data_IF_184466282155
#
_entry.id   IF_184466282155
#
_cell.length_a   1.000
_cell.length_b   1.000
_cell.length_c   1.000
_cell.angle_alpha   90.00
_cell.angle_beta   90.00
_cell.angle_gamma   90.00
#
_symmetry.space_group_name_H-M   'P 1'
#
loop_
_entity.id
_entity.type
_entity.pdbx_description
1 polymer ?
#
# COMPACT_ATOMS: atom_id res chain seq x y z
N UNK A 1 5.09 4.01 -16.17
CA UNK A 1 4.90 3.77 -14.66
C UNK A 1 5.98 4.69 -13.70
N UNK A 2 5.96 5.26 -13.01
CA UNK A 2 6.75 5.76 -12.37
C UNK A 2 6.72 5.13 -10.86
N UNK A 3 8.30 4.64 -10.35
CA UNK A 3 8.24 4.15 -8.79
C UNK A 3 9.03 4.59 -8.22
N UNK A 4 9.19 5.12 -6.72
CA UNK A 4 9.87 5.53 -5.75
C UNK A 4 10.38 4.24 -5.00
N UNK A 5 11.44 4.37 -4.52
CA UNK A 5 12.03 3.36 -4.36
C UNK A 5 12.81 3.22 -3.03
N UNK A 6 13.54 2.65 -2.25
CA UNK A 6 14.11 3.40 -0.84
C UNK A 6 15.38 3.88 -1.17
N UNK A 7 15.49 4.16 -2.57
CA UNK A 7 16.86 4.94 -3.19
C UNK A 7 16.15 6.27 -3.11
N UNK A 8 14.86 6.43 -3.39
CA UNK A 8 14.11 8.02 -3.59
C UNK A 8 13.62 8.02 -1.71
N UNK A 9 14.94 8.42 -1.21
CA UNK A 9 14.16 8.87 0.47
C UNK A 9 13.13 9.48 0.87
N UNK A 10 11.85 8.89 1.00
CA UNK A 10 10.67 10.29 1.05
C UNK A 10 11.14 11.04 2.56
N UNK A 11 12.27 10.61 3.15
CA UNK A 11 13.00 12.01 3.44
C UNK A 11 13.32 13.43 3.16
N UNK A 12 13.57 13.45 1.82
CA UNK A 12 14.26 14.07 1.13
C UNK A 12 12.94 15.15 0.35
N UNK A 13 12.83 16.00 0.27
CA UNK A 13 11.59 17.29 -0.17
C UNK A 13 12.00 17.71 -1.74
N UNK A 14 13.09 16.93 -2.16
CA UNK A 14 13.23 16.86 -3.64
C UNK A 14 12.00 15.50 -4.08
N UNK A 15 12.31 14.76 -3.49
CA UNK A 15 11.43 13.31 -3.70
C UNK A 15 10.15 13.62 -3.36
N UNK A 16 9.83 14.26 -2.77
CA UNK A 16 7.97 14.45 -2.38
C UNK A 16 7.93 15.60 -3.10
N UNK A 17 8.74 16.64 -3.88
CA UNK A 17 8.55 17.27 -4.87
C UNK A 17 8.12 16.75 -6.04
N UNK A 18 8.75 15.78 -6.72
CA UNK A 18 9.18 14.68 -8.19
C UNK A 18 7.27 13.68 -7.79
N UNK A 19 7.55 13.60 -6.35
CA UNK A 19 5.79 12.52 -6.23
C UNK A 19 5.07 13.31 -6.40
N UNK A 20 4.84 14.54 -6.16
CA UNK A 20 3.79 15.66 -5.95
C UNK A 20 3.47 16.18 -7.28
N UNK A 21 4.52 16.32 -8.10
CA UNK A 21 4.55 16.49 -9.66
C UNK A 21 3.91 15.66 -10.70
N UNK A 22 4.18 14.71 -10.09
CA UNK A 22 3.71 13.22 -10.94
C UNK A 22 2.14 13.02 -10.64
N UNK A 23 1.74 13.41 -9.46
CA UNK A 23 0.72 13.12 -8.69
C UNK A 23 -0.42 14.41 -8.98
N UNK A 24 0.30 15.53 -10.11
CA UNK A 24 -0.92 16.53 -10.48
C UNK A 24 -1.37 16.11 -11.95
N UNK A 25 -1.02 15.07 -12.73
CA UNK A 25 -1.67 14.12 -13.71
C UNK A 25 -3.05 13.75 -13.48
N UNK A 26 -3.90 13.91 -14.15
CA UNK A 26 -5.43 13.38 -14.14
C UNK A 26 -5.79 12.19 -13.56
N UNK A 27 -4.77 11.24 -14.29
CA UNK A 27 -5.13 9.64 -14.66
C UNK A 27 -4.09 9.25 -13.99
N UNK A 28 -4.02 9.47 -12.35
CA UNK A 28 -2.65 8.82 -12.56
C UNK A 28 -3.15 7.49 -10.98
N UNK A 29 -2.25 6.80 -10.77
CA UNK A 29 -2.90 5.69 -9.46
C UNK A 29 -1.51 5.69 -8.66
N UNK A 30 -1.98 5.90 -7.55
CA UNK A 30 -0.62 5.69 -5.98
C UNK A 30 -0.46 4.54 -5.69
N UNK A 31 0.38 3.37 -6.17
CA UNK A 31 0.26 1.93 -5.06
C UNK A 31 1.51 2.46 -4.00
N UNK A 32 0.90 2.91 -2.70
CA UNK A 32 1.51 2.54 -1.65
C UNK A 32 1.95 1.58 -0.93
N UNK A 33 3.21 1.10 -0.74
CA UNK A 33 4.11 0.14 -0.21
C UNK A 33 5.18 0.28 0.67
N UNK A 34 4.81 0.78 1.67
CA UNK A 34 5.82 1.21 2.74
C UNK A 34 6.64 -0.12 3.42
N UNK A 35 7.44 0.30 3.71
CA UNK A 35 8.41 -1.41 4.71
C UNK A 35 7.21 -1.32 5.92
N UNK A 36 6.94 -2.43 6.06
CA UNK A 36 5.93 -2.92 6.95
C UNK A 36 6.99 -3.44 8.34
N UNK A 37 7.67 -3.96 8.64
CA UNK A 37 8.76 -4.78 9.59
C UNK A 37 8.44 -4.29 10.77
N UNK A 38 7.88 -2.86 11.19
CA UNK A 38 7.47 -2.80 12.46
C UNK A 38 6.35 -3.24 13.28
N UNK A 39 5.24 -3.64 11.96
CA UNK A 39 3.76 -4.66 12.35
C UNK A 39 3.82 -5.39 12.21
N UNK A 40 5.07 -5.98 11.99
CA UNK A 40 5.33 -7.84 11.23
C UNK A 40 4.80 -8.87 12.38
N UNK A 41 4.14 -9.77 12.68
CA UNK A 41 3.91 -10.73 13.76
C UNK A 41 5.41 -11.48 14.58
N UNK A 42 6.21 -11.71 14.00
CA UNK A 42 7.73 -11.71 13.91
C UNK A 42 8.22 -10.36 14.45
N UNK A 43 8.07 -9.63 14.14
CA UNK A 43 8.69 -8.51 15.03
C UNK A 43 7.90 -7.92 16.53
N UNK A 44 6.62 -8.70 16.98
CA UNK A 44 5.99 -8.36 18.46
C UNK A 44 6.65 -9.61 18.82
N UNK A 45 7.29 -10.99 18.37
CA UNK A 45 7.45 -11.91 19.00
C UNK A 45 9.02 -11.70 19.33
N UNK A 46 10.04 -10.96 18.51
CA UNK A 46 11.12 -10.94 18.38
C UNK A 46 11.29 -9.63 19.46
N UNK A 47 10.51 -8.78 19.68
CA UNK A 47 10.45 -7.38 21.03
C UNK A 47 10.61 -8.03 22.68
N UNK A 48 9.47 -9.30 22.25
CA UNK A 48 9.25 -10.06 24.06
C UNK A 48 10.61 -10.78 23.85
N UNK A 49 11.27 -11.50 23.50
CA UNK A 49 12.54 -12.28 22.96
C UNK A 49 13.97 -11.96 23.47
N UNK A 50 14.02 -10.22 23.11
CA UNK A 50 14.91 -9.43 22.50
C UNK A 50 14.20 -8.12 22.70
N UNK A 51 14.10 -7.50 24.41
CA UNK A 51 13.88 -6.14 24.96
C UNK A 51 15.13 -5.13 24.86
N UNK A 52 16.08 -5.51 24.81
CA UNK A 52 17.24 -5.24 24.54
C UNK A 52 17.46 -3.95 23.15
N UNK A 53 16.60 -4.57 21.96
CA UNK A 53 16.07 -4.11 20.89
C UNK A 53 14.99 -3.03 20.75
N UNK A 54 14.56 -3.08 21.99
CA UNK A 54 13.36 -1.79 21.63
C UNK A 54 13.36 -0.51 21.19
N UNK A 55 14.25 0.27 20.97
CA UNK A 55 14.82 1.35 20.48
C UNK A 55 14.83 1.09 18.75
N UNK A 56 15.42 0.09 18.45
CA UNK A 56 15.40 -0.32 17.00
C UNK A 56 14.16 -0.50 16.76
N UNK A 57 12.91 -1.57 17.38
CA UNK A 57 11.28 -1.55 16.76
C UNK A 57 10.80 -0.23 17.19
N UNK A 58 11.03 0.21 18.01
CA UNK A 58 10.25 1.83 18.17
C UNK A 58 10.66 2.78 17.16
N UNK A 59 12.15 2.58 16.01
CA UNK A 59 12.59 3.24 15.41
C UNK A 59 11.28 2.96 13.82
N UNK A 60 11.18 1.92 13.67
CA UNK A 60 10.55 1.37 12.76
C UNK A 60 9.47 1.84 12.78
N UNK A 61 8.68 2.01 13.58
CA UNK A 61 7.07 2.55 13.69
C UNK A 61 7.37 3.90 13.62
N UNK A 62 8.18 4.70 14.27
CA UNK A 62 8.61 6.10 13.91
C UNK A 62 8.60 6.35 12.21
N UNK A 63 9.59 5.56 11.97
CA UNK A 63 9.58 5.69 10.15
C UNK A 63 8.94 5.67 9.12
N UNK A 64 7.74 4.43 9.64
CA UNK A 64 6.89 4.33 8.97
C UNK A 64 5.31 5.48 9.13
N UNK A 65 4.96 5.99 10.30
CA UNK A 65 4.67 6.67 10.58
C UNK A 65 4.51 7.64 10.12
N UNK A 66 6.64 8.49 9.61
CA UNK A 66 6.87 9.48 9.23
C UNK A 66 6.24 9.23 7.43
N UNK A 67 6.77 8.44 7.01
CA UNK A 67 6.66 8.16 5.40
C UNK A 67 4.86 8.33 5.20
N UNK A 68 4.21 7.65 6.37
CA UNK A 68 2.65 8.06 5.46
C UNK A 68 2.28 8.74 5.79
N UNK A 69 2.79 10.03 6.88
CA UNK A 69 2.47 11.60 7.01
C UNK A 69 3.10 12.53 5.97
N UNK A 70 4.25 11.78 5.07
CA UNK A 70 4.62 12.35 4.13
C UNK A 70 3.82 12.55 2.65
N UNK A 71 3.42 11.33 2.45
CA UNK A 71 2.71 10.61 1.65
C UNK A 71 1.21 11.29 1.44
N UNK A 72 1.02 11.36 2.58
CA UNK A 72 -0.33 11.73 3.07
C UNK A 72 -0.55 13.42 2.86
N UNK A 73 0.37 14.26 2.80
CA UNK A 73 0.76 15.47 2.33
C UNK A 73 0.63 15.63 1.17
N UNK A 74 1.45 15.05 0.30
CA UNK A 74 1.34 14.84 -1.18
C UNK A 74 0.61 14.80 -1.39
N UNK A 75 -0.29 13.94 -1.14
CA UNK A 75 -1.78 13.50 -2.07
C UNK A 75 -2.94 14.54 -1.39
N UNK A 76 -2.42 14.74 -0.35
CA UNK A 76 -3.49 16.62 -0.08
C UNK A 76 -3.30 18.07 -1.03
N UNK A 77 -2.09 18.23 -1.42
CA UNK A 77 -1.18 18.72 -2.09
C UNK A 77 -1.76 18.61 -3.64
N UNK A 78 -1.41 17.59 -4.09
CA UNK A 78 -1.80 16.99 -5.46
C UNK A 78 -3.18 17.30 -6.02
N UNK A 79 -4.41 17.00 -4.88
CA UNK A 79 -5.68 16.83 -5.06
C UNK A 79 -6.17 18.41 -4.95
N UNK A 80 -5.46 19.55 -4.18
CA UNK A 80 -5.35 20.96 -4.57
C UNK A 80 -5.48 21.39 -5.59
N UNK A 81 -3.87 21.19 -6.18
CA UNK A 81 -3.39 21.26 -7.43
C UNK A 81 -4.68 20.82 -8.93
N UNK A 82 -4.51 19.82 -8.61
CA UNK A 82 -5.36 19.14 -9.97
C UNK A 82 -7.23 19.95 -9.36
N UNK A 83 -7.63 20.44 -8.65
CA UNK A 83 -8.94 21.27 -8.22
C UNK A 83 -8.52 22.52 -8.78
N UNK A 84 -7.51 23.14 -8.77
CA UNK A 84 -7.19 24.54 -9.37
C UNK A 84 -6.63 24.31 -11.16
N UNK A 85 -6.09 23.17 -11.36
CA UNK A 85 -6.19 23.11 -12.94
C UNK A 85 -7.37 23.02 -13.50
N UNK A 86 -8.17 22.11 -12.98
CA UNK A 86 -9.32 21.79 -13.80
C UNK A 86 -10.47 23.05 -13.94
N UNK A 87 -10.19 24.07 -13.47
CA UNK A 87 -11.08 25.34 -13.40
C UNK A 87 -12.28 24.96 -13.86
N UNK A 88 -12.97 24.06 -13.23
CA UNK A 88 -14.60 23.93 -13.19
C UNK A 88 -14.87 24.72 -12.31
N UNK A 89 -16.04 24.99 -12.69
CA UNK A 89 -17.24 26.09 -11.97
C UNK A 89 -16.51 27.23 -10.61
N UNK A 90 -14.86 27.50 -10.83
CA UNK A 90 -14.29 28.12 -9.44
C UNK A 90 -14.55 27.65 -7.80
N UNK A 91 -14.37 26.57 -8.66
CA UNK A 91 -14.79 25.59 -7.10
C UNK A 91 -13.38 24.77 -6.57
N UNK A 92 -12.71 25.10 -5.83
CA UNK A 92 -11.28 24.54 -5.24
C UNK A 92 -11.67 23.61 -4.36
N UNK A 93 -10.69 22.75 -4.13
CA UNK A 93 -10.39 21.87 -3.07
C UNK A 93 -9.43 22.44 -2.06
N UNK A 94 -10.18 22.84 -0.59
CA UNK A 94 -9.45 23.09 -0.15
C UNK A 94 -9.08 21.55 1.52
N UNK A 95 -8.24 22.18 2.37
CA UNK A 95 -7.57 21.24 3.01
C UNK A 95 -8.99 20.55 4.14
N UNK A 96 -9.48 21.76 4.23
CA UNK A 96 -11.18 21.55 5.02
C UNK A 96 -11.99 20.45 4.36
N UNK A 97 -11.69 20.30 2.67
CA UNK A 97 -12.51 19.38 1.59
C UNK A 97 -12.21 18.11 2.04
N UNK A 98 -10.41 18.25 1.84
CA UNK A 98 -9.73 16.58 2.53
C UNK A 98 -10.56 16.01 3.48
N UNK A 99 -10.32 17.06 4.59
CA UNK A 99 -10.06 16.50 6.34
C UNK A 99 -12.04 15.83 6.02
N UNK A 100 -13.01 16.65 5.59
CA UNK A 100 -14.02 16.41 5.70
C UNK A 100 -14.55 15.16 4.65
N UNK A 101 -13.79 15.03 3.70
CA UNK A 101 -14.20 13.59 2.67
C UNK A 101 -15.18 14.60 2.01
N UNK A 102 -15.23 16.21 1.49
CA UNK A 102 -16.33 16.75 0.45
C UNK A 102 -16.33 15.62 -0.45
N UNK A 103 -17.77 15.80 -1.58
CA UNK A 103 -17.46 15.52 -3.06
C UNK A 103 -16.52 15.89 -3.49
N UNK A 104 -16.11 17.61 -3.92
CA UNK A 104 -15.20 17.99 -3.79
C UNK A 104 -13.99 17.50 -4.10
N UNK A 105 -13.46 16.59 -3.23
CA UNK A 105 -12.21 16.42 -2.47
C UNK A 105 -12.50 15.08 -3.42
N UNK A 106 -13.44 14.31 -3.31
CA UNK A 106 -13.47 12.89 -4.15
C UNK A 106 -12.98 12.94 -5.86
N UNK A 107 -13.92 13.85 -5.91
CA UNK A 107 -13.75 14.58 -7.81
C UNK A 107 -12.07 14.27 -8.18
N UNK A 108 -11.57 15.14 -7.37
CA UNK A 108 -10.41 15.35 -7.79
C UNK A 108 -8.79 14.40 -7.34
N UNK A 109 -9.64 13.91 -6.41
CA UNK A 109 -8.55 12.79 -5.53
C UNK A 109 -7.72 11.55 -6.70
N UNK A 110 -6.78 11.33 -6.65
CA UNK A 110 -6.00 10.26 -7.36
C UNK A 110 -6.48 9.22 -7.00
N UNK A 111 -6.41 7.65 -7.84
CA UNK A 111 -6.69 6.43 -7.68
C UNK A 111 -5.60 6.01 -5.80
N UNK A 112 -6.04 6.03 -4.96
CA UNK A 112 -4.97 5.48 -3.96
C UNK A 112 -5.33 3.88 -3.63
N UNK A 113 -4.06 3.72 -3.59
CA UNK A 113 -3.84 2.07 -3.42
C UNK A 113 -3.11 2.30 -2.42
N UNK A 114 -3.31 1.11 -0.96
CA UNK A 114 -2.54 1.14 0.60
C UNK A 114 -2.21 -0.40 0.33
N UNK A 115 -1.33 -0.50 0.60
CA UNK A 115 -0.93 -2.11 0.85
C UNK A 115 -0.15 -2.26 1.91
N UNK A 116 -0.47 -3.49 3.20
CA UNK A 116 -0.14 -4.01 3.68
C UNK A 116 -0.24 -4.95 4.00
N UNK A 117 0.67 -6.37 4.49
CA UNK A 117 -0.08 -7.60 5.05
C UNK A 117 -1.05 -7.63 5.77
N UNK A 118 -1.93 -8.74 5.67
CA UNK A 118 -2.76 -8.67 6.20
C UNK A 118 -3.18 -9.05 7.56
N UNK A 119 -2.01 -9.68 7.80
CA UNK A 119 -1.44 -9.58 9.52
C UNK A 119 -0.80 -8.54 9.98
N UNK A 120 -0.69 -7.43 9.69
CA UNK A 120 0.39 -6.53 9.65
C UNK A 120 -0.40 -5.81 10.84
N UNK A 121 0.18 -5.16 11.97
CA UNK A 121 -0.40 -4.74 13.46
C UNK A 121 -0.68 -3.60 12.75
N UNK A 122 0.22 -2.55 11.91
CA UNK A 122 -0.14 -1.25 11.34
C UNK A 122 -1.80 -1.08 10.98
N UNK A 123 -2.62 -2.60 10.68
CA UNK A 123 -3.91 -1.79 10.02
C UNK A 123 -4.88 -1.44 10.92
N UNK A 124 -4.28 -1.28 12.34
CA UNK A 124 -5.24 -1.37 13.47
C UNK A 124 -4.32 0.08 14.69
N UNK A 125 -3.26 0.53 14.60
CA UNK A 125 -2.90 1.93 14.78
C UNK A 125 -3.80 3.21 14.55
N UNK A 126 -3.94 3.97 14.91
CA UNK A 126 -5.21 5.21 14.89
C UNK A 126 -4.46 6.20 14.23
N UNK A 127 -3.43 6.40 13.51
CA UNK A 127 -2.42 7.04 12.81
C UNK A 127 -2.60 6.43 11.24
N UNK A 128 -2.81 5.11 10.73
CA UNK A 128 -2.91 4.59 9.68
C UNK A 128 -4.73 4.60 9.64
N UNK A 129 -5.19 4.27 10.82
CA UNK A 129 -6.92 4.07 10.42
C UNK A 129 -7.11 5.65 10.71
N UNK A 130 -6.60 6.75 11.08
CA UNK A 130 -7.11 8.64 10.46
C UNK A 130 -6.88 8.33 8.72
N UNK A 131 -5.73 7.67 8.36
CA UNK A 131 -5.24 7.73 7.16
C UNK A 131 -6.41 7.28 6.12
N UNK A 132 -6.88 5.97 6.73
CA UNK A 132 -7.92 4.86 5.57
C UNK A 132 -9.28 5.96 5.59
N UNK A 133 -10.00 6.07 6.49
CA UNK A 133 -10.80 7.08 6.64
C UNK A 133 -10.63 8.29 6.44
N UNK A 134 -9.92 9.31 6.65
CA UNK A 134 -9.62 10.83 5.07
C UNK A 134 -9.14 10.39 3.62
N UNK A 135 -8.96 8.97 3.94
CA UNK A 135 -8.58 8.88 1.95
C UNK A 135 -9.86 8.14 1.67
N UNK A 136 -10.83 7.83 2.60
CA UNK A 136 -12.06 6.85 2.04
C UNK A 136 -11.80 5.47 1.75
N UNK A 137 -10.59 4.64 2.12
CA UNK A 137 -10.03 3.77 1.23
C UNK A 137 -11.51 2.82 2.14
N UNK A 138 -11.25 1.79 1.11
CA UNK A 138 -12.04 0.90 1.08
C UNK A 138 -10.83 -0.83 1.72
N UNK A 139 -11.20 -1.69 2.18
CA UNK A 139 -10.24 -2.98 1.92
C UNK A 139 -10.62 -4.34 1.75
N UNK A 140 -9.40 -4.97 1.04
CA UNK A 140 -10.02 -5.68 -0.11
C UNK A 140 -8.39 -6.72 -0.15
N UNK A 141 -9.17 -8.31 -0.05
CA UNK A 141 -8.01 -9.09 0.12
C UNK A 141 -7.26 -9.60 -0.68
N UNK A 142 -5.96 -9.90 -1.05
CA UNK A 142 -4.77 -9.60 -1.86
C UNK A 142 -3.85 -11.17 -2.09
N UNK A 143 -5.07 -12.15 -2.39
CA UNK A 143 -3.84 -13.53 -1.81
C UNK A 143 -2.85 -13.83 -3.37
N UNK A 144 -1.56 -13.74 -3.22
CA UNK A 144 -0.40 -14.08 -3.75
C UNK A 144 0.01 -14.98 -4.97
N UNK A 145 -1.23 -16.15 -3.83
CA UNK A 145 -0.51 -17.46 -4.82
C UNK A 145 -2.32 -17.38 -6.09
N UNK A 146 -3.03 -16.37 -5.84
CA UNK A 146 -4.06 -16.33 -7.48
C UNK A 146 -3.36 -15.55 -8.03
N UNK A 147 -2.20 -14.85 -8.23
CA UNK A 147 -1.37 -14.43 -9.06
C UNK A 147 0.01 -15.21 -9.25
N UNK A 148 0.12 -16.75 -8.95
CA UNK A 148 0.70 -17.19 -9.48
C UNK A 148 2.60 -16.88 -8.24
N UNK A 149 2.05 -16.28 -6.97
CA UNK A 149 3.27 -16.19 -6.46
C UNK A 149 4.20 -17.54 -5.75
N UNK A 150 5.29 -17.50 -6.06
CA UNK A 150 5.79 -18.73 -6.34
C UNK A 150 7.17 -18.49 -5.60
N UNK A 151 7.63 -19.71 -4.37
CA UNK A 151 8.88 -19.59 -3.87
C UNK A 151 10.36 -20.03 -4.93
N UNK A 152 11.17 -19.80 -4.58
CA UNK A 152 12.03 -19.46 -5.69
C UNK A 152 13.65 -20.37 -4.94
N UNK A 153 13.53 -20.21 -3.49
CA UNK A 153 14.15 -21.04 -2.54
C UNK A 153 13.84 -22.18 -1.74
N UNK A 154 14.88 -23.46 -1.66
CA UNK A 154 14.73 -24.84 -0.59
C UNK A 154 13.25 -25.19 -0.88
N UNK A 155 12.61 -25.87 0.23
CA UNK A 155 11.60 -26.53 0.19
C UNK A 155 10.58 -25.99 -0.74
N UNK A 156 10.65 -24.70 -0.42
CA UNK A 156 9.32 -23.68 -0.97
C UNK A 156 9.03 -23.55 -2.68
N UNK A 157 10.60 -24.10 -3.35
CA UNK A 157 10.72 -23.87 -4.56
C UNK A 157 9.78 -24.26 -5.88
N UNK A 158 9.17 -23.48 -6.15
CA UNK A 158 7.88 -23.69 -7.86
C UNK A 158 7.09 -24.05 -6.82
N UNK A 159 6.64 -24.29 -5.77
CA UNK A 159 5.33 -24.13 -5.06
C UNK A 159 4.75 -22.64 -4.73
N UNK A 160 3.42 -22.61 -4.93
CA UNK A 160 2.78 -21.33 -4.62
C UNK A 160 2.91 -21.12 -3.71
N UNK A 161 3.10 -19.44 -2.87
CA UNK A 161 3.27 -19.06 -1.66
C UNK A 161 2.21 -18.74 -1.13
N UNK A 162 1.84 -19.02 0.23
CA UNK A 162 0.56 -18.37 1.03
C UNK A 162 0.69 -16.92 1.40
N UNK A 163 0.91 -15.84 0.71
CA UNK A 163 1.49 -14.52 0.62
C UNK A 163 0.11 -13.77 0.87
N UNK A 164 -0.46 -13.65 1.76
CA UNK A 164 -1.84 -12.86 2.05
C UNK A 164 -1.75 -11.20 2.40
N UNK A 165 -2.28 -10.11 1.18
CA UNK A 165 -2.23 -9.16 1.40
C UNK A 165 -3.34 -8.65 1.46
N UNK A 166 -3.46 -7.23 2.06
CA UNK A 166 -4.61 -6.42 1.90
C UNK A 166 -4.42 -5.19 1.81
N UNK A 167 -5.39 -4.60 0.64
CA UNK A 167 -4.98 -3.80 -0.11
C UNK A 167 -6.02 -2.96 0.20
N UNK A 168 -5.56 -1.48 0.56
CA UNK A 168 -6.94 -0.48 0.89
C UNK A 168 -6.95 0.90 -0.41
N UNK A 169 -8.13 0.92 -1.20
CA UNK A 169 -8.14 2.05 -2.10
C UNK A 169 -9.50 2.69 -2.06
N UNK A 170 -9.49 3.82 -2.38
CA UNK A 170 -10.84 4.30 -2.38
C UNK A 170 -11.77 4.43 -3.63
N UNK A 171 -11.24 3.57 -4.60
CA UNK A 171 -12.26 3.17 -5.55
C UNK A 171 -12.70 1.57 -5.31
N UNK A 172 -13.90 1.28 -5.34
CA UNK A 172 -14.57 -0.12 -5.12
C UNK A 172 -14.36 -0.36 -6.37
N UNK A 173 -14.90 -0.19 -7.53
CA UNK A 173 -14.97 -0.60 -8.53
C UNK A 173 -12.77 -1.39 -8.90
N UNK A 174 -12.09 -0.78 -8.98
CA UNK A 174 -10.95 -0.76 -8.81
C UNK A 174 -10.46 -1.92 -7.88
N UNK A 175 -10.85 -1.70 -7.05
CA UNK A 175 -10.50 -2.54 -5.48
C UNK A 175 -11.02 -4.01 -6.02
N UNK A 176 -12.32 -4.17 -5.95
CA UNK A 176 -12.54 -5.24 -6.87
C UNK A 176 -12.51 -6.55 -7.48
N UNK A 177 -11.75 -5.59 -8.71
CA UNK A 177 -11.20 -6.15 -9.87
C UNK A 177 -9.62 -7.02 -9.46
N UNK A 178 -9.24 -6.21 -8.67
CA UNK A 178 -8.05 -6.84 -8.07
C UNK A 178 -7.87 -7.67 -6.90
N UNK A 179 -9.17 -7.93 -6.12
CA UNK A 179 -9.37 -8.48 -5.02
C UNK A 179 -9.49 -9.97 -5.24
N UNK A 180 -8.69 -10.87 -4.78
CA UNK A 180 -8.74 -12.14 -4.50
C UNK A 180 -8.63 -12.85 -3.35
N UNK A 181 -9.10 -13.94 -3.32
CA UNK A 181 -9.06 -15.11 -2.43
C UNK A 181 -8.50 -16.47 -2.41
N UNK A 182 -7.52 -16.90 -1.79
CA UNK A 182 -7.01 -18.21 -1.64
C UNK A 182 -8.43 -19.12 -1.42
N UNK A 183 -8.68 -20.06 -2.48
CA UNK A 183 -10.02 -21.08 -1.81
C UNK A 183 -9.11 -22.41 -2.27
N UNK A 184 -9.39 -23.62 -1.61
CA UNK A 184 -9.18 -24.94 -1.54
C UNK A 184 -9.95 -25.44 -2.60
N UNK A 185 -11.26 -24.78 -2.91
CA UNK A 185 -11.37 -25.41 -4.29
C UNK A 185 -10.43 -25.19 -5.49
N UNK A 186 -9.54 -24.06 -5.77
CA UNK A 186 -8.68 -23.34 -6.65
C UNK A 186 -7.71 -24.05 -6.57
N UNK A 187 -7.21 -23.55 -5.09
CA UNK A 187 -5.58 -24.17 -4.87
C UNK A 187 -5.39 -25.40 -3.49
N UNK A 188 -4.88 -26.45 -4.08
CA UNK A 188 -4.84 -27.03 -3.21
C UNK A 188 -3.75 -27.06 -2.09
N UNK A 189 -4.49 -26.82 -1.07
CA UNK A 189 -3.47 -26.87 0.20
C UNK A 189 -2.06 -27.17 0.31
N UNK A 190 -1.78 -28.86 -0.47
CA UNK A 190 -0.68 -29.17 -0.52
C UNK A 190 0.41 -29.05 -1.46
N UNK A 191 -0.07 -27.60 -2.11
CA UNK A 191 0.60 -26.52 -3.15
C UNK A 191 0.92 -25.73 -3.14
N UNK A 192 0.66 -25.55 -1.47
CA UNK A 192 1.15 -24.53 -0.61
C UNK A 192 2.21 -24.29 -0.05
N UNK A 193 3.14 -23.54 -0.21
CA UNK A 193 4.15 -23.27 1.19
C UNK A 193 4.51 -21.68 1.80
N UNK A 194 4.81 -21.68 3.27
CA UNK A 194 4.99 -20.65 3.99
C UNK A 194 5.88 -19.69 3.08
N UNK A 195 5.88 -18.65 3.31
CA UNK A 195 7.00 -17.53 2.87
C UNK A 195 7.83 -17.64 4.43
N UNK A 196 9.11 -18.08 4.06
CA UNK A 196 9.99 -18.36 4.94
C UNK A 196 11.53 -17.93 4.58
N UNK A 197 12.54 -17.92 5.02
CA UNK A 197 13.78 -17.05 4.65
C UNK A 197 13.78 -16.11 4.11
N UNK A 198 14.68 -16.72 2.72
CA UNK A 198 15.23 -15.73 1.79
C UNK A 198 13.96 -15.67 1.01
N UNK A 199 12.45 -16.22 0.43
CA UNK A 199 11.61 -15.66 -0.13
C UNK A 199 10.89 -14.88 0.56
N UNK A 200 11.24 -14.60 1.92
CA UNK A 200 10.28 -13.86 2.23
C UNK A 200 10.73 -11.63 1.80
N UNK A 201 12.05 -11.84 1.84
CA UNK A 201 12.64 -10.93 1.05
C UNK A 201 11.79 -10.81 -0.41
N UNK A 202 12.18 -12.07 -1.03
CA UNK A 202 11.98 -11.91 -2.72
C UNK A 202 10.29 -11.64 -2.51
N UNK A 203 9.22 -11.86 -1.97
CA UNK A 203 7.77 -12.00 -1.94
C UNK A 203 7.26 -10.35 -1.37
N UNK A 204 8.72 -9.24 -1.41
CA UNK A 204 8.39 -8.04 -1.39
C UNK A 204 7.77 -7.08 -3.01
N UNK A 205 8.52 -8.08 -3.98
CA UNK A 205 8.23 -8.06 -5.11
C UNK A 205 7.02 -8.36 -5.79
N UNK A 206 6.00 -7.93 -6.34
CA UNK A 206 4.76 -8.65 -6.83
C UNK A 206 5.28 -8.89 -8.51
N UNK A 207 4.10 -10.31 -8.79
CA UNK A 207 4.28 -11.19 -9.77
C UNK A 207 3.94 -9.85 -10.91
N UNK A 208 4.31 -10.58 -12.36
CA UNK A 208 4.20 -10.08 -13.10
C UNK A 208 2.34 -10.35 -13.52
N UNK A 209 1.51 -11.44 -13.56
CA UNK A 209 0.46 -11.12 -12.94
C UNK A 209 -0.30 -10.56 -12.39
N UNK A 210 0.30 -9.84 -11.54
CA UNK A 210 -1.02 -9.28 -10.74
C UNK A 210 -0.70 -7.23 -11.20
N UNK A 211 0.82 -7.34 -11.84
CA UNK A 211 0.75 -5.67 -11.83
C UNK A 211 0.10 -6.12 -13.01
N UNK A 212 0.03 -6.98 -14.35
CA UNK A 212 -0.64 -6.90 -15.38
C UNK A 212 -2.51 -6.52 -15.34
N UNK A 213 -3.04 -7.13 -13.98
CA UNK A 213 -4.48 -7.36 -13.25
C UNK A 213 -4.65 -5.62 -13.16
N UNK A 214 -3.51 -4.81 -12.42
CA UNK A 214 -3.34 -3.84 -11.82
C UNK A 214 -3.67 -2.84 -12.85
N UNK A 215 -2.84 -2.52 -14.16
CA UNK A 215 -2.45 -1.75 -15.20
C UNK A 215 -4.24 -1.99 -15.80
N UNK A 216 -4.46 -3.11 -16.42
CA UNK A 216 -5.68 -4.08 -16.90
C UNK A 216 -7.05 -2.99 -15.92
N UNK A 217 -7.28 -3.16 -14.86
CA UNK A 217 -7.95 -2.85 -14.01
C UNK A 217 -7.88 -0.92 -13.72
N UNK A 218 -7.21 -0.50 -13.74
CA UNK A 218 -7.18 0.90 -14.18
C UNK A 218 -7.11 1.16 -15.17
N UNK A 219 -6.82 1.04 -16.58
CA UNK A 219 -6.99 1.41 -17.56
C UNK A 219 -8.53 1.60 -17.92
#
# INVERSE_FOLDING_TARGET
CIRFTLEDDLFYESTLRNLAEVLKETKTMTWISLPCIGGCPYTALNRQRNPQKESKFAMYETHFKFMLEQVDKVLTEACIARSKMANDDGIFVTDNDVYNNTTTYVKYAPLIVFELPTKNSYWTVDYVQAFIRKRCLTKFPLHGCRYNLRGKHGIAKGKLLRKEWTVACNSHNFGSRIATQCNPSICSPSEHARVSGKDTKETGNYTQELADQVHRSFA
#
